data_IF_465012736849
#
_entry.id   IF_465012736849
#
_cell.length_a   1.000
_cell.length_b   1.000
_cell.length_c   1.000
_cell.angle_alpha   90.00
_cell.angle_beta   90.00
_cell.angle_gamma   90.00
#
_symmetry.space_group_name_H-M   'P 1'
#
loop_
_entity.id
_entity.type
_entity.pdbx_description
1 polymer ?
#
# COMPACT_ATOMS: atom_id res chain seq x y z
N UNK A 1 5.09 -8.46 -19.59
CA UNK A 1 5.24 -7.13 -20.28
C UNK A 1 5.43 -6.18 -19.06
N UNK A 2 6.62 -5.44 -18.51
CA UNK A 2 6.49 -4.50 -17.79
C UNK A 2 5.85 -3.35 -17.94
N UNK A 3 5.45 -2.28 -17.07
CA UNK A 3 4.92 -1.78 -17.04
C UNK A 3 5.06 -0.89 -15.51
N UNK A 4 5.64 0.50 -15.82
CA UNK A 4 5.86 1.44 -15.26
C UNK A 4 4.71 1.96 -13.88
N UNK A 5 5.53 2.75 -12.73
CA UNK A 5 4.23 3.28 -11.72
C UNK A 5 5.62 3.70 -10.75
N UNK A 6 4.81 4.84 -10.52
CA UNK A 6 5.63 5.42 -9.28
C UNK A 6 5.09 5.77 -7.47
N UNK A 7 6.01 5.74 -7.01
CA UNK A 7 5.46 5.82 -5.41
C UNK A 7 5.37 7.27 -4.62
N UNK A 8 3.67 7.50 -4.48
CA UNK A 8 3.40 8.71 -3.87
C UNK A 8 3.92 9.06 -1.84
N UNK A 9 4.03 8.08 -1.21
CA UNK A 9 4.40 8.20 -0.44
C UNK A 9 4.55 6.62 0.01
N UNK A 10 5.00 6.48 1.04
CA UNK A 10 5.49 5.77 2.39
C UNK A 10 5.37 5.37 3.47
N UNK A 11 4.00 4.77 3.68
CA UNK A 11 4.04 4.93 5.50
C UNK A 11 3.91 4.02 6.50
N UNK A 12 4.17 4.03 7.64
CA UNK A 12 3.88 2.79 8.66
C UNK A 12 3.23 3.75 9.92
N UNK A 13 2.90 2.58 10.50
CA UNK A 13 2.66 2.86 11.92
C UNK A 13 3.18 1.60 12.98
N UNK A 14 3.48 1.82 14.07
CA UNK A 14 4.01 1.05 15.07
C UNK A 14 3.22 -0.03 15.66
N UNK A 15 1.38 -0.03 15.17
CA UNK A 15 0.76 -0.47 15.94
C UNK A 15 -0.23 -1.11 14.84
N UNK A 16 -0.93 -2.03 14.84
CA UNK A 16 -2.16 -2.37 13.92
C UNK A 16 -3.58 -1.95 14.61
N UNK A 17 -4.45 -1.78 13.40
CA UNK A 17 -5.73 -1.01 13.65
C UNK A 17 -5.49 0.12 13.59
N UNK A 18 -4.25 0.91 13.26
CA UNK A 18 -4.45 2.51 13.51
C UNK A 18 -4.23 3.27 12.24
N UNK A 19 -3.87 4.79 11.88
CA UNK A 19 -3.83 4.87 10.53
C UNK A 19 -2.15 4.61 10.58
N UNK A 20 -1.78 4.89 9.43
CA UNK A 20 -0.35 5.25 9.33
C UNK A 20 -0.07 6.34 8.77
N UNK A 21 1.14 7.22 8.96
CA UNK A 21 1.98 8.04 8.63
C UNK A 21 3.42 8.01 7.81
N UNK A 22 3.14 9.06 7.04
CA UNK A 22 4.44 8.92 5.98
C UNK A 22 5.70 8.84 6.67
N UNK A 23 6.77 8.27 6.14
CA UNK A 23 7.48 8.17 6.77
C UNK A 23 8.65 9.47 6.84
N UNK A 24 9.57 9.62 7.66
CA UNK A 24 10.35 10.88 7.81
C UNK A 24 11.79 11.05 6.35
N UNK A 25 11.81 11.66 5.46
CA UNK A 25 12.71 11.14 4.51
C UNK A 25 12.49 10.47 3.55
N UNK A 26 11.23 9.99 3.62
CA UNK A 26 10.49 9.39 2.20
C UNK A 26 10.84 7.37 1.86
N UNK A 27 11.99 6.85 2.88
CA UNK A 27 12.95 6.12 2.48
C UNK A 27 12.21 4.08 3.52
N UNK A 28 12.43 3.57 3.34
CA UNK A 28 12.02 2.08 3.94
C UNK A 28 12.37 0.97 3.59
N UNK A 29 12.99 0.27 4.58
CA UNK A 29 13.77 -0.96 4.10
C UNK A 29 12.89 -2.22 4.06
N UNK A 30 12.58 -2.84 2.97
CA UNK A 30 11.96 -4.12 3.11
C UNK A 30 12.70 -5.49 3.17
N UNK A 31 11.98 -6.09 4.07
CA UNK A 31 12.63 -7.47 4.41
C UNK A 31 11.77 -8.55 3.65
N UNK A 32 12.92 -9.97 3.09
CA UNK A 32 12.14 -10.93 2.41
C UNK A 32 11.27 -11.18 3.30
N UNK A 33 10.23 -11.68 3.10
CA UNK A 33 9.11 -12.72 3.85
C UNK A 33 8.28 -11.58 5.21
N UNK A 34 8.91 -10.78 5.41
CA UNK A 34 8.21 -10.07 6.64
C UNK A 34 8.07 -8.67 5.78
N UNK A 35 8.10 -7.26 5.52
CA UNK A 35 7.70 -6.10 4.83
C UNK A 35 8.27 -5.56 5.17
N UNK A 36 7.66 -4.06 5.57
CA UNK A 36 8.78 -2.80 6.26
C UNK A 36 9.29 -3.09 6.95
N UNK A 37 10.47 -2.91 7.73
CA UNK A 37 11.06 -3.06 8.76
C UNK A 37 10.59 -1.87 9.66
N UNK A 38 10.07 -2.35 11.08
CA UNK A 38 9.59 -1.11 11.51
C UNK A 38 8.42 -0.93 10.87
N UNK A 39 7.04 -1.64 10.71
CA UNK A 39 5.70 -1.93 10.56
C UNK A 39 5.47 -2.31 11.20
N UNK A 40 4.01 -2.46 11.90
CA UNK A 40 3.20 -2.96 12.46
C UNK A 40 2.61 -4.46 11.54
N UNK A 41 2.34 -4.30 10.45
CA UNK A 41 1.72 -4.74 9.67
C UNK A 41 2.61 -6.30 9.21
N UNK A 42 4.13 -5.72 9.66
CA UNK A 42 5.09 -6.71 8.74
C UNK A 42 5.96 -8.16 9.51
N UNK A 43 5.53 -9.25 9.11
CA UNK A 43 5.79 -10.70 9.19
C UNK A 43 5.74 -11.39 8.66
N UNK A 44 6.18 -12.77 8.53
CA UNK A 44 5.46 -14.28 8.00
C UNK A 44 4.31 -14.56 7.89
N UNK A 45 3.63 -13.75 6.44
CA UNK A 45 2.09 -13.85 6.37
C UNK A 45 1.82 -13.25 5.29
N UNK A 46 0.84 -13.10 4.23
CA UNK A 46 0.12 -12.46 3.06
C UNK A 46 0.25 -11.26 2.86
N UNK A 47 -0.16 -10.32 4.45
CA UNK A 47 -0.57 -8.94 4.05
C UNK A 47 0.73 -8.25 4.55
N UNK A 48 1.57 -8.79 4.18
CA UNK A 48 3.43 -8.07 4.81
C UNK A 48 3.02 -6.46 4.35
N UNK A 49 2.38 -5.99 3.11
CA UNK A 49 2.26 -5.03 2.79
C UNK A 49 1.44 -4.27 1.76
N UNK A 50 1.00 -3.36 2.36
CA UNK A 50 -0.53 -2.95 1.90
C UNK A 50 0.26 -1.87 1.09
N UNK A 51 -0.61 -1.96 -0.64
CA UNK A 51 -0.82 -0.79 -1.26
C UNK A 51 -1.58 -0.50 -1.77
N UNK A 52 -2.12 0.96 -1.92
CA UNK A 52 -3.67 1.68 -2.27
C UNK A 52 -2.96 3.07 -3.63
N UNK A 53 -3.91 3.14 -4.84
CA UNK A 53 -3.64 4.10 -5.57
C UNK A 53 -3.78 5.74 -5.59
N UNK A 54 -2.71 5.97 -5.43
CA UNK A 54 -3.26 7.49 -5.23
C UNK A 54 -4.79 8.04 -5.67
N UNK A 55 -5.14 7.85 -6.73
CA UNK A 55 -6.04 8.10 -7.57
C UNK A 55 -7.40 7.23 -6.61
N UNK A 56 -7.29 6.59 -6.19
CA UNK A 56 -8.35 6.17 -5.43
C UNK A 56 -8.67 7.34 -4.26
N UNK A 57 -7.24 7.45 -3.59
CA UNK A 57 -7.42 8.73 -2.40
C UNK A 57 -7.68 9.61 -2.82
N UNK A 58 -7.48 9.96 -4.08
CA UNK A 58 -8.59 11.69 -4.63
C UNK A 58 -10.05 11.44 -4.52
N UNK A 59 -10.34 9.91 -5.14
CA UNK A 59 -11.77 10.38 -5.56
C UNK A 59 -12.57 10.30 -3.95
N UNK A 60 -11.79 9.35 -2.80
CA UNK A 60 -12.24 10.24 -1.63
C UNK A 60 -12.07 11.68 -0.90
N UNK A 61 -11.30 11.96 -1.44
CA UNK A 61 -11.55 13.49 -1.11
C UNK A 61 -12.21 14.02 -1.72
N UNK A 62 -12.67 13.79 -2.98
CA UNK A 62 -13.59 14.56 -3.78
C UNK A 62 -14.84 14.59 -2.95
N UNK A 63 -15.10 13.63 -2.07
CA UNK A 63 -16.39 12.91 -1.17
C UNK A 63 -16.34 14.30 0.32
N UNK A 64 -15.52 15.41 0.32
CA UNK A 64 -15.43 16.00 1.10
C UNK A 64 -14.76 16.03 2.44
N UNK A 65 -13.87 15.00 2.75
CA UNK A 65 -13.30 15.02 3.50
C UNK A 65 -11.99 15.05 3.72
N UNK A 66 -10.58 15.52 4.69
CA UNK A 66 -9.51 15.77 4.60
C UNK A 66 -8.82 14.34 4.48
N UNK A 67 -8.00 13.89 3.65
CA UNK A 67 -7.15 12.42 3.82
C UNK A 67 -6.29 12.94 3.55
N UNK A 68 -4.99 12.29 4.35
CA UNK A 68 -3.57 11.88 3.63
C UNK A 68 -3.12 10.76 3.54
N UNK A 69 -1.87 10.79 3.08
CA UNK A 69 -1.44 9.58 2.46
C UNK A 69 -1.48 8.64 4.42
N UNK A 70 -1.61 7.10 3.80
CA UNK A 70 -1.40 6.77 5.08
C UNK A 70 -2.74 6.60 5.74
N UNK A 71 -3.44 7.75 5.92
CA UNK A 71 -5.09 7.23 6.52
C UNK A 71 -5.82 6.04 6.24
N UNK A 72 -5.58 5.15 5.09
CA UNK A 72 -6.31 4.11 4.86
C UNK A 72 -5.63 2.73 5.62
N UNK A 73 -4.49 3.26 6.03
CA UNK A 73 -3.64 2.40 6.75
C UNK A 73 -3.09 1.65 5.78
N UNK A 74 -3.28 2.20 5.03
CA UNK A 74 -1.92 2.10 3.23
C UNK A 74 -0.20 2.04 3.44
N UNK A 75 0.56 0.66 3.34
CA UNK A 75 2.09 1.24 3.53
C UNK A 75 2.60 2.30 2.40
N UNK A 76 1.52 1.67 0.93
CA UNK A 76 2.37 2.27 0.16
C UNK A 76 1.46 2.74 -0.94
N UNK A 77 1.20 4.44 -1.08
CA UNK A 77 0.34 5.11 -2.03
C UNK A 77 1.54 5.61 -3.78
N UNK A 78 0.32 4.70 -4.23
CA UNK A 78 1.23 4.82 -5.75
C UNK A 78 0.38 5.94 -6.88
N UNK A 79 0.96 5.83 -7.53
CA UNK A 79 0.28 6.30 -9.34
C UNK A 79 0.62 5.68 -10.09
N UNK A 80 0.05 5.69 -11.01
CA UNK A 80 -0.18 5.23 -12.68
C UNK A 80 -0.31 3.95 -13.10
N UNK A 81 -0.88 3.09 -11.98
CA UNK A 81 -1.48 1.75 -11.72
C UNK A 81 -2.47 1.56 -11.58
N UNK A 82 -3.28 0.85 -12.13
CA UNK A 82 -4.44 0.28 -10.86
C UNK A 82 -3.84 -0.98 -10.48
N UNK A 83 -4.06 -0.83 -9.28
CA UNK A 83 -3.60 -2.13 -8.53
C UNK A 83 -5.05 -2.81 -8.17
N UNK A 84 -6.12 -2.73 -8.09
CA UNK A 84 -7.45 -3.47 -8.26
C UNK A 84 -7.48 -4.66 -9.54
N UNK A 85 -6.64 -4.06 -10.42
CA UNK A 85 -7.26 -5.17 -11.78
C UNK A 85 -5.59 -5.89 -11.87
N UNK A 86 -5.17 -5.91 -10.99
CA UNK A 86 -3.92 -6.99 -10.80
C UNK A 86 -3.75 -7.95 -10.35
N UNK A 87 -3.75 -9.20 -11.21
CA UNK A 87 -4.63 -10.72 -10.57
C UNK A 87 -3.45 -10.94 -9.13
N UNK A 88 -3.43 -11.96 -8.43
CA UNK A 88 -2.84 -12.30 -7.26
C UNK A 88 -1.62 -12.97 -8.14
N UNK A 89 -0.70 -12.75 -7.46
CA UNK A 89 0.83 -13.42 -7.88
C UNK A 89 1.34 -12.55 -9.03
N UNK A 90 1.01 -11.22 -9.38
CA UNK A 90 1.80 -10.33 -10.08
C UNK A 90 2.78 -10.18 -9.47
N UNK A 91 4.43 -9.64 -9.97
CA UNK A 91 5.19 -9.67 -9.77
C UNK A 91 5.32 -7.55 -9.62
N UNK A 92 6.15 -6.94 -8.30
CA UNK A 92 5.55 -5.79 -8.45
C UNK A 92 6.98 -5.51 -8.03
N UNK A 93 7.89 -4.37 -8.48
CA UNK A 93 9.33 -3.80 -8.73
C UNK A 93 9.14 -2.70 -8.02
N UNK A 94 10.12 -2.75 -6.43
CA UNK A 94 9.72 -1.16 -6.20
C UNK A 94 11.52 -0.88 -5.66
N UNK A 95 11.98 -0.27 -6.62
CA UNK A 95 13.56 0.08 -6.77
C UNK A 95 14.46 -1.13 -6.38
N UNK A 96 15.03 -1.91 -5.59
CA UNK A 96 15.61 -3.17 -5.42
C UNK A 96 14.93 -4.10 -4.97
N UNK A 97 13.52 -3.98 -4.37
CA UNK A 97 12.75 -5.07 -3.68
C UNK A 97 11.84 -5.12 -4.81
N UNK A 98 11.34 -6.93 -4.55
CA UNK A 98 10.36 -7.30 -5.53
C UNK A 98 9.41 -8.30 -4.38
N UNK A 99 8.31 -7.68 -4.94
CA UNK A 99 6.88 -8.16 -3.76
C UNK A 99 5.88 -9.10 -4.97
N UNK A 100 4.99 -9.94 -4.41
CA UNK A 100 4.53 -10.47 -4.52
C UNK A 100 2.56 -10.01 -4.58
N UNK A 101 1.50 -9.87 -5.42
CA UNK A 101 0.01 -9.28 -5.07
C UNK A 101 0.23 -10.97 -4.60
N UNK A 102 -0.66 -11.00 -3.31
CA UNK A 102 -0.91 -11.90 -2.63
C UNK A 102 -3.24 -11.76 -2.20
N UNK A 103 -3.29 -10.47 -2.02
CA UNK A 103 -4.62 -10.22 -1.94
C UNK A 103 -5.09 -9.50 -2.53
N UNK A 104 -6.52 -9.06 -2.93
CA UNK A 104 -7.07 -7.70 -3.60
C UNK A 104 -8.27 -7.79 -2.63
N UNK A 105 -8.55 -5.84 -2.11
CA UNK A 105 -9.49 -6.07 -0.82
C UNK A 105 -9.25 -6.83 0.36
N UNK A 106 -10.16 -6.27 1.12
CA UNK A 106 -10.42 -6.80 2.53
C UNK A 106 -11.25 -6.80 3.03
N UNK A 107 -12.14 -7.77 3.98
CA UNK A 107 -12.91 -7.42 4.72
C UNK A 107 -12.88 -6.41 6.33
N UNK A 108 -13.88 -5.64 5.80
CA UNK A 108 -13.81 -4.59 6.78
C UNK A 108 -15.28 -4.70 7.92
N UNK A 109 -14.64 -5.18 9.09
CA UNK A 109 -16.08 -5.77 10.02
C UNK A 109 -16.29 -4.79 11.15
N UNK A 110 -15.46 -3.61 11.38
CA UNK A 110 -15.64 -2.52 12.19
C UNK A 110 -14.99 -0.96 11.32
N UNK A 111 -15.82 -0.69 11.14
CA UNK A 111 -16.16 0.19 9.69
C UNK A 111 -15.05 1.54 10.36
N UNK A 112 -14.47 2.13 9.89
CA UNK A 112 -13.51 3.37 10.31
C UNK A 112 -14.30 4.53 10.31
N UNK A 113 -13.34 5.42 10.76
CA UNK A 113 -13.65 6.76 10.92
C UNK A 113 -14.01 6.89 9.73
N UNK A 114 -13.45 7.05 8.29
CA UNK A 114 -13.24 7.42 7.27
C UNK A 114 -14.75 7.09 6.77
N UNK A 115 -15.04 5.81 6.68
CA UNK A 115 -16.72 4.62 6.56
C UNK A 115 -17.75 5.65 6.87
N UNK A 116 -17.50 5.79 8.49
CA UNK A 116 -18.42 6.90 9.52
C UNK A 116 -18.60 7.92 8.58
N UNK A 117 -17.44 8.55 8.11
CA UNK A 117 -17.97 9.95 7.63
C UNK A 117 -18.38 10.23 6.38
N UNK A 118 -18.31 9.01 5.38
CA UNK A 118 -18.72 9.40 4.08
C UNK A 118 -19.47 8.60 3.62
N UNK A 119 -19.72 7.14 4.36
CA UNK A 119 -20.38 5.71 3.72
C UNK A 119 -19.76 5.15 2.94
N UNK A 120 -18.25 5.20 3.20
CA UNK A 120 -17.65 4.49 2.18
C UNK A 120 -16.11 4.32 2.44
N UNK A 121 -15.49 3.20 1.95
CA UNK A 121 -13.83 3.45 2.30
C UNK A 121 -13.45 2.44 0.83
N UNK A 122 -12.49 2.73 0.35
CA UNK A 122 -11.73 2.23 -1.05
C UNK A 122 -11.03 1.31 -0.09
N UNK A 123 -10.41 1.14 0.80
CA UNK A 123 -9.47 0.01 1.19
C UNK A 123 -10.25 -1.01 0.95
N UNK A 124 -10.83 -2.06 1.43
CA UNK A 124 -11.89 -2.91 1.29
C UNK A 124 -12.33 -3.45 -0.15
N UNK A 125 -12.16 -2.46 -0.78
CA UNK A 125 -12.06 -2.90 -2.45
C UNK A 125 -11.47 -2.76 -3.15
N UNK A 126 -10.77 -1.46 -3.06
CA UNK A 126 -9.26 -1.10 -4.31
C UNK A 126 -7.81 -1.44 -3.32
N UNK A 127 -7.90 -1.47 -2.22
CA UNK A 127 -6.42 -1.89 -1.83
C UNK A 127 -6.21 -2.73 -2.18
N UNK A 128 -4.68 -3.26 -2.37
CA UNK A 128 -4.15 -4.74 -1.95
C UNK A 128 -2.79 -4.79 -1.16
N UNK A 129 -2.76 -6.37 -1.46
CA UNK A 129 -1.67 -6.92 -0.36
C UNK A 129 -0.69 -7.75 -0.70
N UNK A 130 0.50 -7.59 -0.22
CA UNK A 130 1.65 -7.98 -0.74
C UNK A 130 2.67 -8.79 0.08
N UNK A 131 3.88 -9.84 -0.61
CA UNK A 131 4.58 -10.26 0.46
C UNK A 131 5.84 -9.74 -0.31
N UNK A 132 7.06 -10.04 0.27
CA UNK A 132 8.11 -9.70 0.17
C UNK A 132 9.06 -10.70 -0.83
N UNK A 133 9.06 -10.67 -1.31
CA UNK A 133 9.76 -11.53 -2.43
C UNK A 133 11.98 -11.68 -2.31
N UNK A 134 11.75 -10.86 -2.25
CA UNK A 134 13.35 -9.96 -2.49
C UNK A 134 13.14 -8.87 -1.72
N UNK A 135 14.08 -8.36 -0.67
CA UNK A 135 14.23 -7.14 0.36
C UNK A 135 15.07 -6.19 -0.41
N UNK A 136 14.66 -4.75 -0.01
CA UNK A 136 16.02 -3.76 -0.16
C UNK A 136 15.56 -2.47 0.04
N UNK A 137 16.39 -1.16 -0.40
CA UNK A 137 15.80 0.00 0.43
C UNK A 137 14.81 0.59 -1.22
N UNK A 138 13.74 1.20 -0.60
CA UNK A 138 12.61 1.41 -0.94
C UNK A 138 12.84 3.20 -1.03
N UNK A 139 12.45 4.09 -1.63
CA UNK A 139 12.03 5.42 -1.90
C UNK A 139 10.71 5.86 -2.11
N UNK A 140 10.63 7.51 -2.15
CA UNK A 140 9.74 7.64 -3.11
C UNK A 140 9.92 7.79 -4.27
N UNK A 141 11.41 7.77 -4.34
CA UNK A 141 11.88 8.21 -6.26
C UNK A 141 12.21 7.40 -6.90
N UNK A 142 12.28 6.02 -5.77
CA UNK A 142 12.60 4.50 -6.61
C UNK A 142 11.87 4.63 -8.06
N UNK A 143 12.27 3.80 -9.31
CA UNK A 143 11.93 3.34 -9.97
C UNK A 143 10.46 2.30 -9.83
N UNK A 144 9.73 1.93 -10.03
CA UNK A 144 8.47 0.56 -9.83
C UNK A 144 7.94 0.45 -11.19
N UNK A 145 7.44 -0.69 -11.41
CA UNK A 145 7.21 -1.43 -12.72
C UNK A 145 6.44 -2.90 -11.61
N UNK A 146 5.18 -3.07 -12.74
CA UNK A 146 4.76 -4.47 -12.62
C UNK A 146 4.96 -5.25 -13.47
N UNK A 147 4.73 -6.62 -13.54
CA UNK A 147 4.85 -7.18 -14.19
C UNK A 147 3.64 -8.47 -14.82
N UNK A 148 2.70 -8.33 -16.13
CA UNK A 148 1.73 -9.61 -16.45
C UNK A 148 2.00 -10.14 -17.20
#
# INVERSE_FOLDING_TARGET
>A
MKRGFRILSLNVSERTGVQKRPVPGGRVTLKENHGIVGDAHAGAWHRQVSLLAGEDVDTMRGKGIQIGFGDFAENVTTRGVDLSSLPVGTRLKLGEAELEVTQIGKECHAHCAIYHAVGDCVMPRRGIFARVLKGGEVSVDSDCAYDL
#
